data_IF_902505163530
#
_entry.id   IF_902505163530
#
_cell.length_a   1.000
_cell.length_b   1.000
_cell.length_c   1.000
_cell.angle_alpha   90.00
_cell.angle_beta   90.00
_cell.angle_gamma   90.00
#
_symmetry.space_group_name_H-M   'P 1'
#
loop_
_entity.id
_entity.type
_entity.pdbx_description
1 polymer ?
#
# COMPACT_ATOMS: atom_id res chain seq x y z
N UNK A 1 42.14 -14.06 -29.66
CA UNK A 1 41.82 -14.31 -28.34
C UNK A 1 40.70 -15.32 -28.41
N UNK A 2 41.25 -15.93 -26.74
CA UNK A 2 41.02 -17.67 -26.57
C UNK A 2 40.05 -18.05 -26.47
N UNK A 3 39.30 -18.91 -26.66
CA UNK A 3 37.52 -19.81 -26.67
C UNK A 3 37.20 -19.04 -25.69
N UNK A 4 38.47 -19.72 -24.19
CA UNK A 4 38.00 -19.53 -23.01
C UNK A 4 37.78 -18.18 -22.62
N UNK A 5 38.82 -16.97 -23.00
CA UNK A 5 38.31 -15.61 -23.14
C UNK A 5 37.14 -15.03 -23.53
N UNK A 6 36.09 -15.50 -24.63
CA UNK A 6 35.20 -15.37 -25.03
C UNK A 6 34.19 -15.72 -24.22
N UNK A 7 34.00 -17.25 -23.63
CA UNK A 7 33.04 -17.77 -22.99
C UNK A 7 33.30 -16.64 -21.44
N UNK A 8 34.17 -16.76 -20.84
CA UNK A 8 34.26 -15.77 -19.69
C UNK A 8 33.45 -14.72 -19.79
N UNK A 9 34.05 -13.13 -21.07
CA UNK A 9 33.52 -12.24 -20.90
C UNK A 9 31.53 -12.80 -21.03
N UNK A 10 31.35 -13.29 -21.86
CA UNK A 10 29.51 -13.73 -21.54
C UNK A 10 29.15 -14.32 -20.73
N UNK A 11 29.77 -14.84 -20.07
CA UNK A 11 29.38 -15.16 -18.78
C UNK A 11 29.57 -14.35 -17.70
N UNK A 12 30.07 -13.33 -17.71
CA UNK A 12 30.47 -11.86 -16.73
C UNK A 12 29.53 -10.47 -17.28
N UNK A 13 29.24 -10.72 -18.54
CA UNK A 13 28.06 -10.33 -19.02
C UNK A 13 26.54 -10.62 -18.34
N UNK A 14 26.38 -11.73 -18.81
CA UNK A 14 25.16 -12.62 -18.26
C UNK A 14 24.87 -12.36 -16.95
N UNK A 15 25.80 -11.80 -15.80
CA UNK A 15 26.01 -12.02 -14.21
C UNK A 15 25.97 -10.76 -13.69
N UNK A 16 26.55 -9.41 -14.36
CA UNK A 16 26.33 -8.36 -14.80
C UNK A 16 24.84 -8.20 -14.75
N UNK A 17 23.98 -8.51 -15.51
CA UNK A 17 22.87 -8.42 -16.30
C UNK A 17 21.71 -8.87 -14.39
N UNK A 18 22.29 -10.04 -14.90
CA UNK A 18 21.56 -10.58 -13.46
C UNK A 18 21.40 -9.85 -12.34
N UNK A 19 22.63 -9.56 -11.83
CA UNK A 19 23.17 -8.68 -10.15
C UNK A 19 21.95 -7.30 -10.88
N UNK A 20 21.91 -6.65 -11.86
CA UNK A 20 21.35 -5.39 -11.94
C UNK A 20 20.07 -5.20 -11.93
N UNK A 21 19.41 -6.90 -12.74
CA UNK A 21 18.12 -6.62 -12.29
C UNK A 21 17.56 -6.99 -11.08
N UNK A 22 18.38 -8.00 -10.01
CA UNK A 22 17.86 -8.41 -9.07
C UNK A 22 17.90 -7.14 -7.75
N UNK A 23 19.20 -6.05 -8.26
CA UNK A 23 19.32 -4.92 -7.23
C UNK A 23 18.24 -4.44 -7.67
N UNK A 24 17.39 -3.71 -8.78
CA UNK A 24 16.35 -2.68 -9.13
C UNK A 24 15.23 -3.30 -8.95
N UNK A 25 15.30 -4.54 -8.75
CA UNK A 25 13.43 -5.23 -8.31
C UNK A 25 13.71 -4.99 -7.08
N UNK A 26 14.91 -6.03 -6.08
CA UNK A 26 14.91 -5.32 -4.67
C UNK A 26 14.90 -3.68 -4.35
N UNK A 27 15.11 -3.06 -4.89
CA UNK A 27 15.20 -1.48 -4.63
C UNK A 27 13.38 -1.37 -4.88
N UNK A 28 13.23 -1.71 -5.48
CA UNK A 28 11.46 -1.15 -5.95
C UNK A 28 10.71 -1.88 -4.83
N UNK A 29 10.90 -3.07 -5.22
CA UNK A 29 10.13 -3.86 -3.83
C UNK A 29 10.35 -3.53 -2.34
N UNK A 30 11.20 -2.69 -1.93
CA UNK A 30 11.42 -2.00 -0.45
C UNK A 30 10.12 -0.87 -0.36
N UNK A 31 10.66 0.03 -1.47
CA UNK A 31 9.61 1.36 -1.71
C UNK A 31 8.41 1.02 -1.78
N UNK A 32 7.90 0.16 -2.60
CA UNK A 32 6.63 -0.28 -2.55
C UNK A 32 6.17 -0.95 -1.42
N UNK A 33 7.03 -1.71 -0.85
CA UNK A 33 6.88 -1.59 0.57
C UNK A 33 6.45 -0.83 1.65
N UNK A 34 7.22 -0.09 1.92
CA UNK A 34 6.88 1.15 2.65
C UNK A 34 5.16 2.15 2.40
N UNK A 35 5.35 1.91 1.34
CA UNK A 35 4.03 3.00 0.90
C UNK A 35 2.76 1.97 0.95
N UNK A 36 2.91 0.88 1.05
CA UNK A 36 1.31 -0.61 1.53
C UNK A 36 1.36 -0.21 2.76
N UNK A 37 2.35 -0.05 3.63
CA UNK A 37 2.73 0.15 4.76
C UNK A 37 1.39 1.26 5.34
N UNK A 38 1.90 2.45 4.63
CA UNK A 38 1.48 3.66 5.21
C UNK A 38 0.49 3.54 4.96
N UNK A 39 -0.02 3.03 3.73
CA UNK A 39 -1.37 2.72 3.34
C UNK A 39 -2.25 2.39 3.85
N UNK A 40 -2.10 1.07 4.17
CA UNK A 40 -2.47 0.19 5.60
C UNK A 40 -2.88 0.81 6.82
N UNK A 41 -1.66 1.31 7.23
CA UNK A 41 -1.93 2.15 8.33
C UNK A 41 -3.03 3.41 8.40
N UNK A 42 -3.19 3.58 7.12
CA UNK A 42 -3.93 4.82 7.19
C UNK A 42 -6.05 4.76 7.01
N UNK A 43 -5.60 3.66 5.90
CA UNK A 43 -6.98 2.58 5.81
C UNK A 43 -7.63 2.42 7.01
N UNK A 44 -6.48 1.83 8.06
CA UNK A 44 -7.16 1.38 9.67
C UNK A 44 -7.36 2.34 10.22
N UNK A 45 -6.74 3.94 10.25
CA UNK A 45 -7.18 5.12 10.45
C UNK A 45 -8.77 5.43 10.20
N UNK A 46 -9.19 5.52 9.06
CA UNK A 46 -10.11 6.05 8.50
C UNK A 46 -11.11 5.22 8.97
N UNK A 47 -11.20 3.64 9.02
CA UNK A 47 -11.99 2.49 9.33
C UNK A 47 -12.46 2.93 10.85
N UNK A 48 -11.81 3.31 11.74
CA UNK A 48 -11.52 3.52 13.26
C UNK A 48 -12.34 4.82 13.54
N UNK A 49 -12.08 5.70 12.34
CA UNK A 49 -12.71 6.91 12.51
C UNK A 49 -14.38 7.00 12.10
N UNK A 50 -14.72 5.99 10.87
CA UNK A 50 -16.24 5.60 10.56
C UNK A 50 -16.45 4.97 11.54
N UNK A 51 -16.26 3.94 12.99
CA UNK A 51 -16.59 3.28 13.49
C UNK A 51 -16.91 3.98 14.80
N UNK A 52 -16.01 5.09 14.92
CA UNK A 52 -16.47 5.73 15.97
C UNK A 52 -17.17 7.03 15.89
N UNK A 53 -17.17 7.46 14.04
CA UNK A 53 -18.84 8.26 14.00
C UNK A 53 -19.97 6.81 14.32
N UNK A 54 -19.85 6.23 13.80
CA UNK A 54 -21.48 5.36 13.88
C UNK A 54 -21.71 4.78 14.87
N UNK A 55 -20.43 5.02 16.18
CA UNK A 55 -20.88 4.91 17.53
C UNK A 55 -21.40 5.50 18.38
N UNK A 56 -21.16 6.82 17.99
CA UNK A 56 -21.23 7.99 18.92
C UNK A 56 -22.90 8.78 18.24
N UNK A 57 -23.23 8.53 17.07
CA UNK A 57 -24.37 8.40 16.69
C UNK A 57 -25.53 7.00 17.25
N UNK A 58 -25.07 6.34 17.20
CA UNK A 58 -25.97 5.07 17.90
C UNK A 58 -26.52 5.26 19.43
N UNK A 59 -25.48 6.00 19.77
CA UNK A 59 -25.32 6.06 21.56
C UNK A 59 -25.99 7.37 21.51
N UNK A 60 -25.75 8.20 20.87
CA UNK A 60 -27.16 9.73 20.63
C UNK A 60 -28.53 9.19 20.74
N UNK A 61 -28.71 8.89 19.65
CA UNK A 61 -30.18 7.50 18.84
C UNK A 61 -30.38 7.42 20.00
N UNK A 62 -29.92 6.35 20.96
CA UNK A 62 -30.23 5.46 22.32
C UNK A 62 -30.45 6.58 23.62
N UNK A 63 -29.92 7.51 23.64
CA UNK A 63 -30.16 8.44 24.62
C UNK A 63 -31.62 9.31 23.98
N UNK A 64 -31.76 9.51 22.79
CA UNK A 64 -32.47 10.46 22.46
C UNK A 64 -34.06 9.56 22.65
N UNK A 65 -33.95 8.56 21.85
CA UNK A 65 -35.19 7.00 22.27
C UNK A 65 -35.25 6.79 23.78
N UNK A 66 -34.64 6.67 24.35
CA UNK A 66 -34.90 6.92 25.71
C UNK A 66 -35.71 8.26 26.55
N UNK A 67 -35.40 9.86 25.84
CA UNK A 67 -35.59 10.82 25.99
C UNK A 67 -37.36 10.64 26.07
N UNK A 68 -37.69 10.02 24.75
CA UNK A 68 -38.62 10.58 23.95
C UNK A 68 -39.65 9.49 24.51
N UNK A 69 -39.29 8.24 24.40
CA UNK A 69 -40.15 6.85 25.11
C UNK A 69 -40.33 6.48 26.57
N UNK A 70 -39.36 6.56 27.01
CA UNK A 70 -39.16 6.18 28.40
C UNK A 70 -39.03 4.79 28.67
N UNK A 71 -38.65 3.82 27.23
CA UNK A 71 -38.51 2.50 27.54
C UNK A 71 -37.12 2.17 27.91
N UNK A 72 -37.10 1.17 29.19
CA UNK A 72 -35.20 0.80 29.53
C UNK A 72 -34.49 0.37 28.87
N UNK A 73 -35.13 -0.34 27.66
CA UNK A 73 -33.92 -0.82 26.50
C UNK A 73 -33.22 0.13 26.52
N UNK A 74 -33.81 1.13 25.75
CA UNK A 74 -32.80 2.33 25.38
C UNK A 74 -31.77 2.66 25.97
N UNK A 75 -31.87 2.91 27.31
CA UNK A 75 -30.96 3.17 28.22
C UNK A 75 -30.16 2.15 27.94
N UNK A 76 -30.36 0.87 28.55
CA UNK A 76 -29.55 0.01 28.43
C UNK A 76 -29.02 0.19 26.95
N UNK A 77 -29.26 0.04 25.97
CA UNK A 77 -28.16 0.22 24.40
C UNK A 77 -27.39 1.23 24.56
N UNK A 78 -27.78 2.24 25.48
CA UNK A 78 -26.69 3.70 25.29
C UNK A 78 -25.39 3.50 26.16
N UNK A 79 -25.96 2.57 26.99
CA UNK A 79 -24.77 2.26 28.20
C UNK A 79 -24.28 1.32 27.74
N UNK A 80 -23.97 0.40 26.49
CA UNK A 80 -23.98 -0.52 25.82
C UNK A 80 -22.71 0.04 24.71
N UNK A 81 -23.79 1.08 23.99
CA UNK A 81 -22.94 2.17 22.94
C UNK A 81 -21.88 2.73 23.33
N UNK A 82 -22.10 3.30 24.62
CA UNK A 82 -20.73 3.92 25.18
C UNK A 82 -19.27 3.27 25.86
N UNK A 83 -19.51 1.96 26.09
CA UNK A 83 -18.52 1.00 25.93
C UNK A 83 -17.88 1.31 24.27
N UNK A 84 -18.44 0.74 23.39
CA UNK A 84 -17.82 0.73 21.89
C UNK A 84 -17.32 1.94 21.34
N UNK A 85 -17.51 3.22 22.28
CA UNK A 85 -16.78 4.72 22.33
C UNK A 85 -15.15 4.30 22.47
N UNK A 86 -15.28 4.15 23.62
CA UNK A 86 -14.41 4.23 24.79
C UNK A 86 -13.65 2.99 23.86
N UNK A 87 -13.71 1.55 23.51
CA UNK A 87 -12.86 0.82 22.36
C UNK A 87 -12.61 1.68 21.69
N UNK A 88 -13.27 2.50 20.86
CA UNK A 88 -13.04 2.69 19.29
C UNK A 88 -12.10 3.82 19.57
N UNK A 89 -12.05 5.05 20.82
CA UNK A 89 -10.45 5.79 21.37
C UNK A 89 -9.69 5.13 21.87
N UNK A 90 -9.64 3.80 22.34
CA UNK A 90 -8.52 2.98 23.01
C UNK A 90 -7.74 2.73 21.46
N UNK A 91 -8.11 2.30 20.43
CA UNK A 91 -7.66 2.18 18.98
C UNK A 91 -7.25 2.77 18.43
N UNK A 92 -7.91 4.18 18.36
CA UNK A 92 -7.21 5.19 18.10
C UNK A 92 -6.23 5.88 18.10
N UNK A 93 -6.06 6.02 19.53
CA UNK A 93 -5.36 6.67 20.41
C UNK A 93 -3.44 5.89 19.99
N UNK A 94 -3.91 5.12 18.94
CA UNK A 94 -2.27 4.18 18.74
C UNK A 94 -2.34 5.06 17.79
N UNK A 95 -2.57 5.36 16.83
CA UNK A 95 -2.52 6.05 15.39
C UNK A 95 -2.53 7.03 15.17
N UNK A 96 -3.57 8.38 15.86
CA UNK A 96 -3.83 9.88 16.29
C UNK A 96 -3.08 10.60 16.71
N UNK A 97 -2.78 11.59 16.55
CA UNK A 97 -1.82 12.59 17.28
C UNK A 97 -2.56 12.89 18.73
N UNK A 98 -1.34 12.85 19.94
CA UNK A 98 -2.01 12.66 21.48
C UNK A 98 -2.80 14.12 21.50
N UNK A 99 -2.26 15.41 20.95
CA UNK A 99 -3.40 16.30 21.03
C UNK A 99 -4.73 16.28 20.26
N UNK A 100 -4.67 15.87 19.07
CA UNK A 100 -6.32 15.75 18.70
C UNK A 100 -7.08 14.63 19.26
N UNK A 101 -6.39 13.66 19.80
CA UNK A 101 -7.41 12.50 20.92
C UNK A 101 -7.62 12.84 21.99
N UNK A 102 -6.98 14.05 22.72
CA UNK A 102 -7.20 14.44 23.90
C UNK A 102 -8.45 15.68 23.53
N UNK A 103 -8.79 16.03 22.48
CA UNK A 103 -9.45 17.19 22.02
C UNK A 103 -10.73 16.50 21.81
N UNK A 104 -10.84 15.34 21.04
CA UNK A 104 -11.57 14.69 21.00
C UNK A 104 -12.61 13.85 22.20
N UNK A 105 -11.98 13.41 23.10
CA UNK A 105 -11.73 13.08 24.27
C UNK A 105 -12.58 13.84 25.28
N UNK A 106 -12.24 15.02 25.32
CA UNK A 106 -12.88 16.02 25.94
C UNK A 106 -14.30 16.47 25.26
N UNK A 107 -14.41 16.48 23.88
CA UNK A 107 -15.90 16.67 23.67
C UNK A 107 -16.97 15.35 23.97
N UNK A 108 -16.07 14.01 23.66
CA UNK A 108 -16.91 13.17 24.15
C UNK A 108 -17.28 13.05 25.17
N UNK A 109 -16.51 13.49 26.31
CA UNK A 109 -16.70 13.48 28.11
C UNK A 109 -17.85 14.97 27.80
N UNK A 110 -17.77 15.79 26.99
CA UNK A 110 -19.36 16.95 27.26
C UNK A 110 -20.63 16.10 26.92
N UNK A 111 -20.31 15.45 25.49
CA UNK A 111 -21.89 14.25 25.11
C UNK A 111 -22.01 13.36 26.40
N UNK A 112 -21.54 13.12 27.03
CA UNK A 112 -21.73 11.97 28.05
C UNK A 112 -22.44 12.30 29.28
N UNK A 113 -21.26 13.91 29.42
CA UNK A 113 -21.91 14.75 30.16
C UNK A 113 -23.55 14.76 30.72
N UNK A 114 -24.04 15.61 29.11
CA UNK A 114 -25.62 16.02 29.10
C UNK A 114 -26.10 14.50 29.01
N UNK A 115 -25.51 13.29 27.83
CA UNK A 115 -26.31 12.41 27.87
C UNK A 115 -27.02 11.34 29.41
N UNK A 116 -25.90 11.03 29.97
CA UNK A 116 -25.87 11.12 31.62
C UNK A 116 -27.32 11.58 32.43
N UNK A 117 -27.08 12.96 32.06
CA UNK A 117 -28.44 13.87 33.11
C UNK A 117 -29.25 13.68 32.49
N UNK A 118 -29.67 13.07 30.59
CA UNK A 118 -31.13 12.60 30.44
C UNK A 118 -31.55 11.42 30.64
N UNK A 119 -29.84 10.46 31.19
CA UNK A 119 -30.39 9.24 31.20
C UNK A 119 -30.74 8.79 32.94
N UNK A 120 -30.71 9.88 33.72
CA UNK A 120 -30.74 9.71 35.34
C UNK A 120 -32.65 10.45 35.69
N UNK A 121 -32.79 10.99 34.63
CA UNK A 121 -34.33 10.87 34.56
C UNK A 121 -35.23 9.52 34.99
N UNK A 122 -35.77 9.45 36.20
CA UNK A 122 -36.54 8.33 35.91
C UNK A 122 -37.77 7.84 35.23
N UNK A 123 -38.59 9.31 34.39
CA UNK A 123 -39.32 9.27 33.67
C UNK A 123 -39.21 10.68 32.65
N UNK A 124 -38.53 9.93 31.66
CA UNK A 124 -37.66 11.81 30.83
C UNK A 124 -39.02 11.83 30.07
N UNK A 125 -39.92 10.83 29.49
CA UNK A 125 -40.79 11.47 28.39
C UNK A 125 -42.25 12.45 28.72
N UNK A 126 -42.19 13.36 27.91
CA UNK A 126 -42.86 14.71 27.96
C UNK A 126 -42.45 16.03 29.41
N UNK A 127 -41.08 15.12 29.73
CA UNK A 127 -40.17 16.41 30.72
C UNK A 127 -40.02 17.17 29.48
N UNK A 128 -40.42 18.60 30.01
CA UNK A 128 -39.63 19.87 28.76
C UNK A 128 -38.09 19.85 29.28
N UNK A 129 -37.81 19.81 29.96
CA UNK A 129 -36.30 20.17 30.87
C UNK A 129 -35.47 18.77 30.30
N UNK A 130 -35.87 17.64 29.73
CA UNK A 130 -35.14 16.43 29.02
C UNK A 130 -35.38 16.83 27.31
N UNK A 131 -36.43 17.58 26.95
CA UNK A 131 -36.30 18.44 25.35
C UNK A 131 -35.54 19.43 25.35
N UNK A 132 -34.84 20.16 26.43
CA UNK A 132 -33.68 21.11 26.11
C UNK A 132 -32.15 20.38 26.13
N UNK A 133 -32.19 19.14 27.00
CA UNK A 133 -30.78 18.39 27.02
C UNK A 133 -30.88 17.77 25.80
N UNK A 134 -31.91 17.51 25.39
CA UNK A 134 -32.13 16.27 23.99
C UNK A 134 -32.01 17.33 22.56
N UNK A 135 -32.02 18.63 22.78
CA UNK A 135 -31.54 19.54 21.90
C UNK A 135 -30.04 20.29 21.93
N UNK A 136 -29.41 20.12 23.42
CA UNK A 136 -28.49 20.56 23.94
C UNK A 136 -27.36 19.28 23.49
N UNK A 137 -27.92 18.14 23.57
CA UNK A 137 -27.16 16.38 23.45
C UNK A 137 -26.96 16.75 21.75
N UNK A 138 -28.24 17.48 20.57
CA UNK A 138 -27.60 17.25 19.64
C UNK A 138 -26.83 17.70 18.45
N UNK A 139 -27.07 19.35 19.45
CA UNK A 139 -26.00 20.29 19.09
C UNK A 139 -24.25 19.96 19.61
N UNK A 140 -23.87 19.00 20.16
CA UNK A 140 -22.68 18.57 20.69
C UNK A 140 -22.21 17.65 20.08
N UNK A 141 -23.20 16.63 19.36
CA UNK A 141 -23.50 15.75 18.50
C UNK A 141 -22.44 16.03 17.32
N UNK A 142 -23.27 17.06 16.98
CA UNK A 142 -23.40 17.66 15.42
C UNK A 142 -21.47 18.39 15.34
N UNK A 143 -21.50 18.67 16.73
CA UNK A 143 -19.92 19.83 16.71
C UNK A 143 -19.01 18.59 16.63
N UNK A 144 -19.28 17.72 17.94
CA UNK A 144 -18.56 16.42 17.26
C UNK A 144 -17.99 15.41 16.28
N UNK A 145 -18.99 15.29 15.53
CA UNK A 145 -18.95 15.02 14.26
C UNK A 145 -18.36 15.96 13.10
N UNK A 146 -18.33 17.04 13.32
CA UNK A 146 -17.62 18.00 12.26
C UNK A 146 -16.28 17.65 13.00
N UNK A 147 -15.56 17.98 14.03
CA UNK A 147 -14.57 17.80 14.15
C UNK A 147 -13.95 16.61 14.15
N UNK A 148 -14.23 15.01 14.38
CA UNK A 148 -14.11 13.99 13.83
C UNK A 148 -13.78 14.08 12.34
N UNK A 149 -14.99 14.93 11.49
CA UNK A 149 -14.14 14.89 9.68
C UNK A 149 -13.30 16.06 9.81
N UNK A 150 -12.90 16.59 10.89
CA UNK A 150 -11.84 17.22 10.59
C UNK A 150 -10.37 17.06 10.35
N UNK A 151 -10.18 15.76 11.74
CA UNK A 151 -9.50 14.86 11.83
C UNK A 151 -9.45 13.70 11.15
N UNK A 152 -10.56 13.74 9.99
CA UNK A 152 -10.55 12.60 9.25
C UNK A 152 -9.89 13.26 7.70
N UNK A 153 -9.84 14.42 7.30
CA UNK A 153 -9.95 15.11 6.27
C UNK A 153 -8.22 15.46 6.85
N UNK A 154 -7.54 15.15 7.64
CA UNK A 154 -5.96 15.62 7.88
C UNK A 154 -5.32 14.71 7.58
N UNK A 155 -6.18 13.28 7.78
CA UNK A 155 -5.57 12.05 7.57
C UNK A 155 -5.66 11.58 6.53
N UNK A 156 -7.08 12.32 5.68
CA UNK A 156 -7.05 11.82 4.19
C UNK A 156 -6.49 12.65 2.93
N UNK A 157 -5.93 14.09 3.48
CA UNK A 157 -5.14 14.92 2.69
C UNK A 157 -3.66 14.33 2.73
N UNK A 158 -3.26 13.24 3.66
CA UNK A 158 -2.02 12.36 3.78
C UNK A 158 -1.95 11.33 2.84
N UNK A 159 -3.53 10.55 2.96
CA UNK A 159 -3.43 9.68 1.73
C UNK A 159 -3.87 9.98 0.22
N UNK A 160 -4.13 11.24 0.03
CA UNK A 160 -3.98 11.94 -1.64
C UNK A 160 -2.20 12.12 -1.44
N UNK A 161 -1.64 12.81 -0.76
CA UNK A 161 -0.11 12.86 -0.72
C UNK A 161 0.47 10.96 -0.99
N UNK A 162 0.06 10.54 -0.25
CA UNK A 162 0.83 8.65 -0.12
C UNK A 162 0.35 8.18 -1.67
N UNK A 163 -1.20 7.87 -2.12
CA UNK A 163 -1.85 7.52 -3.62
C UNK A 163 -0.63 8.58 -4.73
N UNK A 164 -0.69 9.60 -4.96
CA UNK A 164 0.37 10.36 -5.66
C UNK A 164 1.67 9.75 -5.84
N UNK A 165 2.60 9.63 -4.33
CA UNK A 165 3.23 8.93 -4.33
C UNK A 165 4.10 7.57 -5.10
N UNK A 166 2.65 6.82 -4.64
CA UNK A 166 2.51 5.71 -4.91
C UNK A 166 2.31 5.31 -6.56
N UNK A 167 1.83 6.24 -6.96
CA UNK A 167 0.62 6.42 -8.56
C UNK A 167 2.78 6.73 -9.30
N UNK A 168 3.49 7.66 -9.06
CA UNK A 168 4.25 8.55 -9.44
C UNK A 168 5.61 6.97 -9.50
N UNK A 169 5.49 6.51 -8.03
CA UNK A 169 6.34 4.91 -7.86
C UNK A 169 5.86 3.57 -8.74
N UNK A 170 4.63 4.21 -8.93
CA UNK A 170 3.68 2.56 -10.07
C UNK A 170 4.63 3.37 -11.45
N UNK A 171 4.21 4.41 -11.56
CA UNK A 171 4.81 5.42 -13.07
C UNK A 171 6.49 4.60 -13.27
N UNK A 172 7.44 4.61 -12.32
CA UNK A 172 8.45 4.78 -12.16
C UNK A 172 9.01 2.73 -12.54
N UNK A 173 7.88 2.17 -11.78
CA UNK A 173 8.22 0.85 -11.69
C UNK A 173 7.99 0.26 -13.27
N UNK A 174 7.03 0.60 -13.84
CA UNK A 174 6.68 0.14 -15.24
C UNK A 174 7.78 0.70 -16.24
N UNK A 175 8.10 1.49 -16.25
CA UNK A 175 9.68 2.28 -16.85
C UNK A 175 10.74 1.47 -16.44
N UNK A 176 11.02 1.61 -15.30
CA UNK A 176 12.22 0.56 -15.15
C UNK A 176 11.78 -1.08 -15.78
N UNK A 177 10.34 -1.40 -15.39
CA UNK A 177 10.33 -2.85 -15.66
C UNK A 177 10.45 -2.68 -17.14
N UNK A 178 9.77 -2.13 -17.97
CA UNK A 178 10.06 -1.86 -19.54
C UNK A 178 11.71 -1.99 -19.92
N UNK A 179 12.47 -0.87 -19.33
CA UNK A 179 13.94 -0.87 -19.56
C UNK A 179 14.42 -2.19 -19.23
N UNK A 180 13.95 -2.74 -18.18
CA UNK A 180 14.55 -4.13 -17.85
C UNK A 180 14.35 -5.33 -19.04
N UNK A 181 13.15 -5.35 -19.46
CA UNK A 181 12.87 -6.32 -20.64
C UNK A 181 13.51 -5.84 -21.95
N UNK A 182 13.50 -4.55 -22.38
CA UNK A 182 14.11 -3.80 -23.41
C UNK A 182 15.46 -4.49 -23.59
N UNK A 183 16.01 -3.81 -22.43
CA UNK A 183 17.86 -4.59 -21.72
C UNK A 183 18.04 -5.62 -21.99
N UNK A 184 17.23 -6.77 -21.73
CA UNK A 184 16.99 -8.05 -21.51
C UNK A 184 16.76 -8.88 -23.37
N UNK A 185 16.03 -8.00 -23.72
CA UNK A 185 15.54 -8.58 -25.61
C UNK A 185 16.93 -8.20 -26.09
N UNK A 186 17.58 -7.27 -25.91
CA UNK A 186 18.84 -6.69 -26.59
C UNK A 186 20.19 -7.74 -26.50
N UNK A 187 20.07 -7.64 -24.81
CA UNK A 187 21.25 -8.99 -24.52
C UNK A 187 21.39 -9.96 -25.12
N UNK A 188 19.89 -10.65 -25.10
CA UNK A 188 19.61 -12.02 -25.89
C UNK A 188 19.90 -12.33 -27.75
N UNK A 189 19.81 -11.21 -27.79
CA UNK A 189 19.61 -11.09 -29.47
C UNK A 189 21.53 -10.57 -29.72
N UNK A 190 21.99 -9.95 -29.15
CA UNK A 190 23.95 -9.49 -28.94
C UNK A 190 24.03 -11.03 -28.99
N UNK A 191 23.96 -11.89 -27.47
CA UNK A 191 24.78 -12.91 -27.52
C UNK A 191 24.10 -14.30 -28.22
N UNK A 192 22.57 -14.25 -29.09
CA UNK A 192 22.47 -14.88 -30.08
C UNK A 192 23.26 -14.48 -31.47
N UNK A 193 23.67 -13.55 -31.74
CA UNK A 193 24.31 -13.10 -32.75
C UNK A 193 25.77 -13.27 -32.92
N UNK A 194 26.45 -13.38 -31.33
CA UNK A 194 27.87 -14.00 -30.97
C UNK A 194 27.82 -15.25 -31.36
N UNK A 195 26.89 -16.02 -30.46
CA UNK A 195 26.85 -17.14 -31.04
C UNK A 195 26.53 -17.61 -32.83
N UNK A 196 26.09 -17.08 -33.42
CA UNK A 196 26.02 -17.38 -34.81
C UNK A 196 27.33 -16.86 -35.25
N UNK A 197 27.90 -16.09 -34.87
CA UNK A 197 28.83 -15.53 -35.44
C UNK A 197 30.39 -16.71 -35.19
N UNK A 198 30.07 -17.24 -33.69
CA UNK A 198 31.24 -17.68 -33.36
C UNK A 198 31.20 -19.43 -33.54
N UNK A 199 29.95 -20.06 -34.39
CA UNK A 199 29.65 -21.27 -34.48
C UNK A 199 29.78 -21.61 -36.08
N UNK A 200 29.25 -20.34 -36.81
CA UNK A 200 29.10 -20.35 -38.33
C UNK A 200 30.52 -19.94 -38.92
N UNK A 201 31.87 -19.47 -38.55
CA UNK A 201 33.00 -19.48 -38.74
C UNK A 201 33.71 -21.28 -38.75
N UNK A 202 33.91 -21.75 -37.83
CA UNK A 202 34.08 -23.03 -37.67
C UNK A 202 33.48 -24.22 -38.51
N UNK A 203 32.08 -23.93 -38.53
CA UNK A 203 31.68 -25.11 -38.92
C UNK A 203 31.70 -24.83 -40.66
N UNK A 204 32.20 -23.21 -40.85
CA UNK A 204 31.75 -22.83 -42.64
C UNK A 204 33.60 -23.87 -42.65
N UNK A 205 34.73 -23.17 -42.04
CA UNK A 205 35.76 -24.17 -42.20
C UNK A 205 36.05 -25.51 -42.16
N UNK A 206 34.84 -26.46 -41.34
CA UNK A 206 34.99 -27.10 -41.24
C UNK A 206 34.10 -27.84 -42.73
N UNK A 207 32.85 -27.51 -42.88
CA UNK A 207 32.39 -27.87 -44.06
C UNK A 207 33.48 -27.65 -45.48
N UNK A 208 34.08 -26.47 -45.57
CA UNK A 208 35.13 -26.13 -47.16
C UNK A 208 36.33 -27.15 -46.59
N UNK A 209 36.22 -27.75 -45.34
CA UNK A 209 37.86 -29.14 -45.60
C UNK A 209 37.02 -30.14 -45.75
N UNK A 210 36.04 -30.39 -45.85
CA UNK A 210 35.07 -31.58 -45.71
C UNK A 210 34.76 -31.52 -47.48
N UNK A 211 34.18 -30.50 -47.92
CA UNK A 211 34.29 -30.19 -49.42
C UNK A 211 35.44 -30.38 -50.09
N UNK A 212 36.64 -29.84 -49.81
CA UNK A 212 38.03 -30.16 -50.37
C UNK A 212 38.44 -31.70 -50.34
N UNK A 213 38.23 -32.41 -49.05
CA UNK A 213 38.30 -33.77 -48.87
C UNK A 213 37.69 -34.70 -50.34
N UNK A 214 36.49 -34.12 -49.72
CA UNK A 214 35.45 -34.97 -51.13
C UNK A 214 35.56 -34.47 -52.72
N UNK A 215 36.34 -33.75 -52.98
CA UNK A 215 36.57 -32.92 -54.45
C UNK A 215 37.94 -33.91 -54.67
N UNK A 216 38.45 -34.32 -53.98
CA UNK A 216 39.63 -35.40 -54.25
C UNK A 216 41.21 -34.85 -54.27
N UNK A 217 41.17 -33.51 -53.43
CA UNK A 217 42.75 -32.98 -53.21
C UNK A 217 43.05 -33.73 -51.88
N UNK A 218 44.41 -34.38 -52.15
CA UNK A 218 44.80 -34.91 -51.20
C UNK A 218 45.54 -34.75 -50.06
N UNK A 219 45.78 -32.87 -50.48
CA UNK A 219 46.56 -32.24 -49.14
C UNK A 219 45.52 -31.21 -48.80
N UNK A 220 44.98 -31.51 -48.08
CA UNK A 220 44.28 -30.63 -47.09
C UNK A 220 45.03 -30.20 -46.15
N UNK A 221 46.07 -29.03 -46.62
CA UNK A 221 46.19 -28.25 -45.11
C UNK A 221 45.17 -27.67 -44.37
N UNK A 222 44.47 -28.30 -43.47
CA UNK A 222 43.49 -27.30 -41.86
C UNK A 222 44.47 -25.96 -41.86
N UNK A 223 43.60 -24.74 -42.22
CA UNK A 223 44.23 -23.60 -41.90
C UNK A 223 44.28 -23.59 -40.35
N UNK A 224 45.70 -23.51 -39.84
CA UNK A 224 46.11 -23.21 -38.64
C UNK A 224 45.40 -22.30 -38.25
N UNK A 225 44.59 -22.01 -37.23
CA UNK A 225 43.79 -20.57 -37.60
C UNK A 225 44.33 -19.33 -37.03
N UNK A 226 44.87 -18.74 -37.80
CA UNK A 226 45.08 -17.42 -37.37
C UNK A 226 44.96 -16.70 -36.47
N UNK A 227 45.34 -16.73 -35.16
CA UNK A 227 45.47 -15.75 -33.70
C UNK A 227 45.69 -14.37 -34.41
N UNK A 228 44.63 -14.06 -34.59
CA UNK A 228 43.99 -12.67 -34.76
C UNK A 228 42.71 -12.38 -33.69
#
# INVERSE_FOLDING_TARGET
MNIRTRIGVLALAIITVVLFIIFGTVYLFQNLSSDLELLKETSQVSLEISNLKKALIDYSDSVKDWAFTGKKSFKGEALKKKGYIEDSLARLGRVINPTDMNRLRSRIDDLYSVGNIILSYKKPKGSIEVFYRVKELDDIEMDLLLEIERVETVSSQNLQIVTRTTEKLLGQTAGYTTAVIVFAVLTISLVLLQLLRAVQRPFGLLMRATEELLSGKEDVEFPKGEDE
#
